data_IF_222243541554
#
_entry.id   IF_222243541554
#
_cell.length_a   1.000
_cell.length_b   1.000
_cell.length_c   1.000
_cell.angle_alpha   90.00
_cell.angle_beta   90.00
_cell.angle_gamma   90.00
#
_symmetry.space_group_name_H-M   'P 1'
#
loop_
_entity.id
_entity.type
_entity.pdbx_description
1 polymer ?
#
# COMPACT_ATOMS: atom_id res chain seq x y z
N UNK A 1 -35.70 -8.10 -21.82
CA UNK A 1 -35.24 -6.18 -20.82
C UNK A 1 -34.87 -6.50 -19.43
N UNK A 2 -33.75 -6.86 -18.86
CA UNK A 2 -33.06 -7.23 -17.52
C UNK A 2 -32.62 -5.77 -16.73
N UNK A 3 -33.58 -5.26 -16.09
CA UNK A 3 -32.67 -3.93 -14.96
C UNK A 3 -32.05 -4.32 -14.49
N UNK A 4 -30.74 -3.05 -13.79
CA UNK A 4 -29.62 -3.58 -13.91
C UNK A 4 -29.05 -4.15 -12.11
N UNK A 5 -28.08 -4.24 -12.29
CA UNK A 5 -27.39 -4.55 -11.20
C UNK A 5 -26.88 -3.55 -9.69
N UNK A 6 -27.56 -2.71 -10.45
CA UNK A 6 -27.53 -0.83 -9.86
C UNK A 6 -27.50 -1.16 -8.01
N UNK A 7 -28.03 -1.87 -7.59
CA UNK A 7 -28.28 -2.53 -5.72
C UNK A 7 -27.09 -2.98 -5.25
N UNK A 8 -26.42 -3.99 -6.18
CA UNK A 8 -25.50 -4.73 -5.81
C UNK A 8 -24.41 -3.71 -5.74
N UNK A 9 -23.70 -2.82 -7.17
CA UNK A 9 -22.98 -2.16 -7.13
C UNK A 9 -22.85 -1.00 -6.04
N UNK A 10 -24.16 0.02 -5.67
CA UNK A 10 -24.20 1.10 -4.80
C UNK A 10 -23.25 0.25 -3.70
N UNK A 11 -24.09 -0.88 -3.05
CA UNK A 11 -23.72 -1.59 -1.72
C UNK A 11 -22.22 -2.04 -1.47
N UNK A 12 -21.53 -2.23 -2.68
CA UNK A 12 -20.02 -2.56 -2.69
C UNK A 12 -19.34 -1.41 -3.08
N UNK A 13 -19.73 -0.53 -3.16
CA UNK A 13 -19.12 1.10 -3.22
C UNK A 13 -19.72 1.22 -1.99
N UNK A 14 -20.56 1.38 -1.10
CA UNK A 14 -20.41 1.59 0.38
C UNK A 14 -19.62 0.62 1.12
N UNK A 15 -19.30 -0.50 1.02
CA UNK A 15 -18.73 -1.49 1.75
C UNK A 15 -17.26 -1.18 1.37
N UNK A 16 -16.48 -0.52 0.28
CA UNK A 16 -15.19 -0.46 -0.21
C UNK A 16 -14.81 1.18 0.03
N UNK A 17 -15.89 2.02 0.34
CA UNK A 17 -15.31 3.25 0.84
C UNK A 17 -15.35 3.17 2.55
N UNK A 18 -16.38 2.40 2.95
CA UNK A 18 -16.07 1.88 4.21
C UNK A 18 -14.60 1.56 4.39
N UNK A 19 -14.49 0.38 3.91
CA UNK A 19 -13.02 -0.58 3.84
C UNK A 19 -12.20 0.33 4.06
N UNK A 20 -11.92 1.54 3.17
CA UNK A 20 -10.78 1.95 2.63
C UNK A 20 -10.44 3.27 3.67
N UNK A 21 -12.12 3.59 4.73
CA UNK A 21 -12.11 4.92 5.35
C UNK A 21 -11.46 4.34 6.57
N UNK A 22 -11.39 3.16 6.74
CA UNK A 22 -10.94 2.59 8.23
C UNK A 22 -9.86 2.65 8.25
N UNK A 23 -9.13 1.41 7.03
CA UNK A 23 -8.35 1.77 6.63
C UNK A 23 -7.18 2.77 6.96
N UNK A 24 -7.25 3.74 6.04
CA UNK A 24 -6.88 5.12 5.73
C UNK A 24 -6.47 5.41 7.49
N UNK A 25 -7.77 5.63 8.30
CA UNK A 25 -7.34 6.01 9.75
C UNK A 25 -6.35 5.18 10.33
N UNK A 26 -6.44 4.26 9.99
CA UNK A 26 -5.17 2.86 10.77
C UNK A 26 -4.03 3.22 10.19
N UNK A 27 -3.47 3.94 9.39
CA UNK A 27 -2.13 4.51 8.38
C UNK A 27 -1.56 5.08 9.23
N UNK A 28 -2.28 6.07 10.12
CA UNK A 28 -1.99 7.29 10.59
C UNK A 28 -1.70 6.80 12.46
N UNK A 29 -0.20 7.25 13.16
CA UNK A 29 0.12 7.24 14.17
C UNK A 29 -0.87 7.27 15.13
N UNK A 30 -1.35 8.06 15.32
CA UNK A 30 -2.68 8.26 15.60
C UNK A 30 -4.11 7.19 15.80
N UNK A 31 -4.62 6.97 14.88
CA UNK A 31 -5.26 5.96 14.85
C UNK A 31 -4.97 4.14 14.35
N UNK A 32 -3.22 3.89 14.11
CA UNK A 32 -3.36 2.87 14.46
C UNK A 32 -3.33 1.49 15.14
N UNK A 33 -3.88 0.66 14.41
CA UNK A 33 -4.57 -0.59 15.73
C UNK A 33 -3.30 -1.35 16.51
N UNK A 34 -3.12 -1.66 17.54
CA UNK A 34 -2.42 -2.17 17.99
C UNK A 34 -1.77 -3.64 17.18
N UNK A 35 -0.53 -3.97 16.86
CA UNK A 35 0.27 -4.72 15.96
C UNK A 35 -0.21 -6.02 16.82
N UNK A 36 -0.99 -7.31 16.04
CA UNK A 36 -0.97 -8.54 16.46
C UNK A 36 0.38 -9.71 16.56
N UNK A 37 0.06 -10.18 17.26
CA UNK A 37 1.29 -11.19 17.45
C UNK A 37 1.68 -11.80 16.06
N UNK A 38 0.61 -12.20 15.50
CA UNK A 38 1.03 -12.55 14.27
C UNK A 38 -0.01 -12.26 13.35
N UNK A 39 1.13 -10.85 12.29
CA UNK A 39 1.06 -10.07 11.63
C UNK A 39 0.30 -10.98 10.10
N UNK A 40 -0.95 -10.98 9.60
CA UNK A 40 -1.74 -11.33 8.54
C UNK A 40 -2.08 -10.22 7.94
N UNK A 41 -1.53 -9.78 6.38
CA UNK A 41 -2.39 -8.38 5.62
C UNK A 41 -2.47 -7.37 6.45
N UNK A 42 -1.31 -7.08 7.77
CA UNK A 42 -1.32 -5.84 8.25
C UNK A 42 0.06 -4.89 7.66
N UNK A 43 -0.39 -3.61 8.23
CA UNK A 43 0.43 -2.33 7.29
C UNK A 43 1.38 -1.79 9.08
N UNK A 44 2.77 -3.22 9.04
CA UNK A 44 3.88 -2.40 9.46
C UNK A 44 4.63 -1.21 9.73
N UNK A 45 3.98 -0.26 8.41
CA UNK A 45 4.57 0.88 8.57
C UNK A 45 4.10 2.02 9.06
N UNK A 46 2.72 1.70 9.65
CA UNK A 46 1.68 2.96 9.74
C UNK A 46 2.86 3.73 10.85
N UNK A 47 3.32 2.79 11.72
CA UNK A 47 3.47 3.96 13.12
C UNK A 47 5.35 3.94 12.80
N UNK A 48 5.78 4.81 13.71
CA UNK A 48 7.23 5.36 13.69
C UNK A 48 7.90 4.16 14.46
N UNK A 49 8.84 3.22 13.70
CA UNK A 49 9.98 2.36 13.83
C UNK A 49 11.19 2.59 14.41
N UNK A 50 11.12 2.47 16.01
CA UNK A 50 12.21 3.04 16.95
C UNK A 50 13.28 1.99 16.74
N UNK A 51 12.68 0.08 17.09
CA UNK A 51 13.42 -0.90 16.85
C UNK A 51 12.64 -1.63 16.07
N UNK A 52 13.71 -1.41 14.67
CA UNK A 52 12.96 -2.20 13.62
C UNK A 52 14.23 -2.89 13.08
N UNK A 53 13.74 -4.91 12.79
CA UNK A 53 14.77 -6.06 12.48
C UNK A 53 16.15 -5.43 11.89
N UNK A 54 16.88 -5.43 12.04
CA UNK A 54 18.15 -5.13 11.10
C UNK A 54 18.18 -5.91 9.91
N UNK A 55 17.58 -6.77 9.41
CA UNK A 55 17.81 -7.21 8.26
C UNK A 55 16.67 -6.26 6.81
N UNK A 56 14.87 -6.75 7.80
CA UNK A 56 13.93 -5.70 6.96
C UNK A 56 13.57 -4.46 7.15
N UNK A 57 14.02 -3.66 8.42
CA UNK A 57 13.92 -2.83 9.08
C UNK A 57 12.44 -2.69 9.61
N UNK A 58 11.48 -3.83 9.69
CA UNK A 58 9.90 -3.81 10.05
C UNK A 58 9.62 -3.90 11.47
N UNK A 59 8.98 -3.86 12.22
CA UNK A 59 8.97 -3.92 13.23
C UNK A 59 8.50 -5.15 13.67
N UNK A 60 8.37 -5.84 14.86
CA UNK A 60 7.33 -7.15 15.68
C UNK A 60 8.25 -8.20 15.70
N UNK A 61 9.20 -8.40 14.64
CA UNK A 61 9.96 -9.62 15.07
C UNK A 61 11.88 -9.17 14.88
N UNK A 62 12.51 -10.21 14.78
CA UNK A 62 14.25 -10.03 14.57
C UNK A 62 14.73 -11.44 13.44
N UNK A 63 15.41 -11.02 12.83
CA UNK A 63 16.22 -12.20 12.04
C UNK A 63 17.53 -12.04 12.19
N UNK A 64 18.43 -13.20 13.25
CA UNK A 64 19.77 -12.92 13.07
C UNK A 64 20.47 -13.01 11.73
N UNK A 65 20.32 -12.92 10.60
CA UNK A 65 20.92 -12.38 9.23
C UNK A 65 19.81 -12.79 8.28
N UNK A 66 20.71 -11.93 7.03
CA UNK A 66 20.01 -12.76 5.69
C UNK A 66 19.09 -14.29 5.27
N UNK A 67 19.88 -14.84 5.24
CA UNK A 67 19.53 -16.41 5.05
C UNK A 67 18.92 -17.06 6.31
N UNK A 68 18.55 -16.42 7.13
CA UNK A 68 18.00 -16.97 8.54
C UNK A 68 16.82 -16.03 8.79
N UNK A 69 16.13 -15.68 7.79
CA UNK A 69 14.67 -14.51 7.13
C UNK A 69 13.51 -14.81 7.74
N UNK A 70 13.05 -15.72 8.01
CA UNK A 70 11.70 -16.66 7.84
C UNK A 70 10.54 -15.04 8.06
N UNK A 71 10.96 -15.24 9.15
CA UNK A 71 9.89 -13.96 10.08
C UNK A 71 10.16 -12.67 9.05
N UNK A 72 11.48 -12.34 8.48
CA UNK A 72 11.31 -11.06 7.47
C UNK A 72 10.36 -11.30 6.65
N UNK A 73 10.33 -13.05 5.80
CA UNK A 73 9.52 -13.30 4.54
C UNK A 73 8.25 -12.90 5.09
N UNK A 74 7.58 -13.48 6.24
CA UNK A 74 6.06 -13.49 6.81
C UNK A 74 6.19 -11.97 6.74
N UNK A 75 7.03 -10.83 7.54
CA UNK A 75 6.50 -9.84 7.55
C UNK A 75 6.37 -9.05 6.31
N UNK A 76 7.28 -9.18 5.46
CA UNK A 76 6.65 -8.43 4.12
C UNK A 76 5.92 -8.78 3.26
N UNK A 77 5.20 -10.35 3.04
CA UNK A 77 4.26 -11.00 2.16
C UNK A 77 3.05 -10.69 3.17
N UNK A 78 3.25 -10.27 4.58
CA UNK A 78 1.91 -9.61 5.23
C UNK A 78 1.52 -7.99 4.63
N UNK A 79 2.58 -7.82 4.80
CA UNK A 79 2.16 -6.04 4.21
C UNK A 79 2.61 -5.80 2.98
N UNK A 80 2.69 -6.85 1.83
CA UNK A 80 2.35 -6.72 0.36
C UNK A 80 0.44 -7.62 0.63
N UNK A 81 0.70 -7.99 0.91
CA UNK A 81 -0.66 -9.03 0.97
C UNK A 81 -2.30 -8.09 1.71
N UNK A 82 -2.03 -6.81 2.74
CA UNK A 82 -2.31 -5.79 3.08
C UNK A 82 -2.62 -4.69 1.80
N UNK A 83 -1.58 -4.18 0.96
CA UNK A 83 -1.76 -2.97 0.05
C UNK A 83 -2.52 -3.83 -1.23
N UNK A 84 -2.50 -5.32 -1.38
CA UNK A 84 -3.55 -6.07 -2.47
C UNK A 84 -4.74 -6.00 -2.01
N UNK A 85 -5.30 -6.08 -0.57
CA UNK A 85 -6.43 -5.77 -0.53
C UNK A 85 -7.09 -4.47 -1.11
N UNK A 86 -6.02 -3.53 -0.60
CA UNK A 86 -6.71 -2.01 -1.26
C UNK A 86 -6.55 -1.59 -2.08
N UNK A 87 -5.64 -2.60 -2.99
CA UNK A 87 -5.39 -2.69 -4.53
C UNK A 87 -7.37 -2.97 -5.33
N UNK A 88 -8.10 -3.57 -4.59
CA UNK A 88 -9.29 -4.32 -4.84
C UNK A 88 -10.20 -3.68 -4.58
N UNK A 89 -10.03 -2.27 -3.66
CA UNK A 89 -11.18 -1.83 -3.21
C UNK A 89 -10.63 -0.38 -4.03
N UNK A 90 -10.03 0.25 -3.78
CA UNK A 90 -9.15 1.22 -5.06
C UNK A 90 -9.65 0.76 -6.44
N UNK A 91 -9.36 -0.29 -7.15
CA UNK A 91 -9.46 -0.50 -8.57
C UNK A 91 -11.19 -0.60 -8.60
N UNK A 92 -11.68 -1.44 -7.60
CA UNK A 92 -13.11 -1.36 -7.84
C UNK A 92 -14.34 0.29 -7.60
N UNK A 93 -13.71 0.87 -6.66
CA UNK A 93 -13.86 2.25 -6.25
C UNK A 93 -13.66 3.37 -7.50
N UNK A 94 -12.37 2.92 -8.02
CA UNK A 94 -11.79 3.87 -9.50
C UNK A 94 -13.11 3.25 -10.77
N UNK A 95 -13.56 2.49 -11.17
CA UNK A 95 -14.18 2.02 -11.72
C UNK A 95 -15.61 2.26 -11.78
N UNK A 96 -16.35 2.28 -10.23
CA UNK A 96 -17.86 2.65 -10.28
C UNK A 96 -18.03 3.73 -9.39
N UNK A 97 -17.17 4.56 -8.70
CA UNK A 97 -17.52 5.84 -7.88
C UNK A 97 -16.63 7.07 -8.57
N UNK A 98 -17.63 7.91 -9.31
CA UNK A 98 -17.00 8.91 -9.58
C UNK A 98 -16.10 10.10 -9.15
N UNK A 99 -16.57 10.39 -7.75
CA UNK A 99 -16.04 10.99 -7.11
C UNK A 99 -14.47 10.45 -6.67
N UNK A 100 -14.49 9.49 -6.46
CA UNK A 100 -13.17 8.50 -6.16
C UNK A 100 -12.21 8.54 -7.49
N UNK A 101 -12.89 8.13 -8.52
CA UNK A 101 -12.25 8.25 -9.81
C UNK A 101 -11.45 9.85 -10.24
N UNK A 102 -12.36 10.84 -9.97
CA UNK A 102 -11.94 12.29 -10.28
C UNK A 102 -10.72 12.41 -9.04
N UNK A 103 -10.80 12.21 -7.64
CA UNK A 103 -9.97 12.23 -6.78
C UNK A 103 -8.34 11.45 -6.68
N UNK A 104 -8.57 10.39 -7.63
CA UNK A 104 -7.38 10.00 -8.54
C UNK A 104 -6.91 10.60 -9.39
N UNK A 105 -7.59 11.24 -10.51
CA UNK A 105 -7.20 11.66 -11.49
C UNK A 105 -6.38 13.26 -11.09
N UNK A 106 -7.29 14.01 -9.84
CA UNK A 106 -6.69 15.41 -9.93
C UNK A 106 -5.52 15.33 -8.78
N UNK A 107 -5.32 14.20 -8.25
CA UNK A 107 -4.12 13.91 -6.99
C UNK A 107 -2.59 14.30 -7.60
N UNK A 108 -1.97 14.81 -7.06
CA UNK A 108 -0.57 15.13 -7.30
C UNK A 108 0.43 14.86 -6.32
N UNK A 109 0.63 13.64 -6.37
CA UNK A 109 1.47 12.14 -5.89
C UNK A 109 3.38 13.00 -5.88
N UNK A 110 3.89 13.48 -4.59
CA UNK A 110 5.62 14.17 -4.19
C UNK A 110 6.09 13.16 -3.76
N UNK A 111 7.21 12.90 -3.69
CA UNK A 111 7.75 11.71 -3.26
C UNK A 111 8.34 12.46 -1.67
N UNK A 112 8.00 13.46 -1.57
CA UNK A 112 8.31 13.82 0.25
C UNK A 112 7.08 13.88 1.47
N UNK A 113 5.67 13.67 0.23
CA UNK A 113 5.00 12.89 0.82
C UNK A 113 4.84 12.28 2.05
N UNK A 114 5.90 11.35 1.64
CA UNK A 114 6.04 9.98 2.13
C UNK A 114 6.69 10.27 4.06
N UNK A 115 6.96 11.49 4.05
CA UNK A 115 7.21 12.01 5.02
C UNK A 115 5.99 12.63 6.53
N UNK A 116 4.85 12.38 5.60
CA UNK A 116 4.00 12.90 6.68
C UNK A 116 4.01 14.68 6.83
N UNK A 117 4.92 15.18 6.10
CA UNK A 117 5.72 16.59 6.19
C UNK A 117 4.39 17.09 4.95
N UNK A 118 4.13 18.17 5.96
CA UNK A 118 2.52 19.07 5.25
C UNK A 118 1.48 18.59 5.71
N UNK A 119 0.54 19.35 5.99
CA UNK A 119 -0.74 19.02 6.23
C UNK A 119 -2.18 18.39 5.31
N UNK A 120 -2.74 17.75 5.51
CA UNK A 120 -3.72 17.19 4.23
C UNK A 120 -4.49 18.21 3.48
N UNK A 121 -4.54 18.32 2.64
CA UNK A 121 -5.35 18.93 1.75
C UNK A 121 -6.91 18.98 2.04
N UNK A 122 -7.47 19.89 2.77
CA UNK A 122 -8.84 19.70 2.88
C UNK A 122 -9.54 19.47 2.03
N UNK A 123 -10.80 19.36 2.28
CA UNK A 123 -11.64 19.26 0.43
C UNK A 123 -12.76 17.93 1.04
N UNK A 124 -13.32 17.21 -0.20
CA UNK A 124 -14.04 15.77 0.17
C UNK A 124 -13.45 14.86 1.00
N UNK A 125 -14.30 13.96 1.36
CA UNK A 125 -13.82 12.66 1.53
C UNK A 125 -13.06 12.28 0.76
N UNK A 126 -13.71 11.97 0.02
CA UNK A 126 -12.74 11.34 -1.14
C UNK A 126 -11.26 11.50 -1.78
N UNK A 127 -10.99 12.59 -1.66
CA UNK A 127 -9.53 13.62 -1.96
C UNK A 127 -8.82 13.38 -0.89
N UNK A 128 -9.16 13.33 0.45
CA UNK A 128 -8.40 13.05 2.10
C UNK A 128 -8.39 11.54 1.62
N UNK A 129 -9.00 10.99 1.60
CA UNK A 129 -8.90 9.26 1.56
C UNK A 129 -7.92 8.75 0.54
N UNK A 130 -7.78 9.26 -1.08
CA UNK A 130 -6.76 9.23 -1.57
C UNK A 130 -5.36 10.07 -1.20
N UNK A 131 -5.46 10.68 -1.29
CA UNK A 131 -4.01 11.48 -0.05
C UNK A 131 -3.63 10.91 0.76
N UNK A 132 -4.37 10.32 1.44
CA UNK A 132 -3.65 9.81 2.88
C UNK A 132 -3.48 7.69 2.31
N UNK A 133 -4.15 7.49 1.47
CA UNK A 133 -3.30 6.10 0.76
C UNK A 133 -2.40 6.57 -0.05
N UNK A 134 -1.85 7.53 -0.93
CA UNK A 134 -0.73 7.66 -1.58
C UNK A 134 0.66 8.06 -0.54
N UNK A 135 0.20 8.78 0.19
CA UNK A 135 1.48 9.00 0.99
C UNK A 135 1.58 7.99 2.08
N UNK A 136 0.30 6.86 2.25
CA UNK A 136 1.04 5.48 2.79
C UNK A 136 1.94 4.81 2.31
N UNK A 137 1.42 5.04 0.51
CA UNK A 137 1.86 4.16 -0.68
C UNK A 137 3.02 4.43 -0.39
N UNK A 138 3.55 5.90 -0.77
CA UNK A 138 5.12 6.35 -0.75
C UNK A 138 6.11 5.96 0.22
N UNK A 139 5.55 5.81 1.64
CA UNK A 139 6.17 5.12 2.35
C UNK A 139 6.64 3.58 2.60
N UNK A 140 5.75 2.93 2.12
CA UNK A 140 5.98 1.22 1.66
C UNK A 140 6.47 1.32 0.47
N UNK A 141 6.52 2.03 -0.77
CA UNK A 141 7.73 2.32 -1.70
C UNK A 141 9.15 2.98 -1.06
N UNK A 142 8.95 3.65 -0.68
CA UNK A 142 10.16 4.19 0.27
C UNK A 142 11.15 3.14 1.17
N UNK A 143 10.47 2.38 1.97
CA UNK A 143 10.94 1.88 2.67
C UNK A 143 11.51 0.14 2.02
N UNK A 144 10.55 -0.07 1.11
CA UNK A 144 11.03 -1.30 0.15
C UNK A 144 11.96 -1.09 -0.91
N UNK A 145 12.41 0.05 -1.30
CA UNK A 145 13.63 0.64 -1.97
C UNK A 145 14.72 0.57 -1.04
N UNK A 146 14.68 1.24 0.17
CA UNK A 146 15.76 0.92 1.08
C UNK A 146 16.13 -0.01 1.50
N UNK A 147 15.78 -1.23 1.49
CA UNK A 147 16.23 -2.83 1.03
C UNK A 147 15.79 -3.58 0.53
N UNK A 148 15.80 -3.02 -0.55
CA UNK A 148 15.95 -4.28 -2.29
C UNK A 148 16.71 -5.10 -2.69
N UNK A 149 18.09 -4.91 -2.25
CA UNK A 149 19.21 -6.14 -2.22
C UNK A 149 18.31 -7.24 -1.14
N UNK A 150 18.18 -6.74 -0.19
CA UNK A 150 17.67 -7.92 1.15
C UNK A 150 16.70 -8.46 0.50
N UNK A 151 15.00 -7.34 -0.28
CA UNK A 151 13.86 -7.98 -0.72
C UNK A 151 14.14 -8.86 -1.26
N UNK A 152 14.95 -9.08 -2.57
CA UNK A 152 15.38 -9.61 -3.23
C UNK A 152 15.84 -11.16 -2.95
N UNK A 153 16.59 -11.28 -2.10
CA UNK A 153 16.95 -12.51 -1.30
C UNK A 153 15.75 -12.81 -0.26
N UNK A 154 15.04 -12.17 0.43
CA UNK A 154 14.53 -12.67 1.64
C UNK A 154 12.91 -13.83 0.53
N UNK A 155 12.31 -12.66 -0.38
CA UNK A 155 11.14 -13.12 -0.75
C UNK A 155 11.58 -14.45 -1.77
N UNK A 156 10.69 -15.05 -2.25
CA UNK A 156 10.65 -16.10 -3.36
C UNK A 156 10.44 -14.92 -4.27
N UNK A 157 10.44 -16.23 -5.63
CA UNK A 157 9.88 -15.46 -7.45
C UNK A 157 8.04 -15.14 -7.53
N UNK A 158 7.41 -16.09 -6.67
CA UNK A 158 6.37 -15.95 -6.32
C UNK A 158 5.82 -14.80 -5.43
N UNK A 159 6.23 -14.40 -4.31
CA UNK A 159 6.44 -12.95 -3.71
C UNK A 159 6.64 -12.03 -4.36
N UNK A 160 7.79 -12.04 -4.92
CA UNK A 160 8.47 -11.06 -5.99
C UNK A 160 7.27 -10.49 -7.21
N UNK A 161 6.38 -11.49 -7.63
CA UNK A 161 5.72 -11.51 -8.68
C UNK A 161 4.35 -10.53 -7.86
N UNK A 162 4.20 -11.01 -6.64
CA UNK A 162 3.06 -10.14 -6.42
C UNK A 162 3.44 -8.76 -6.08
N UNK A 163 4.08 -9.06 -5.35
CA UNK A 163 4.75 -7.25 -5.57
C UNK A 163 5.07 -6.64 -6.65
N UNK A 164 5.15 -6.96 -8.11
CA UNK A 164 5.53 -6.26 -9.13
C UNK A 164 4.57 -6.07 -9.65
N UNK A 165 2.70 -6.78 -10.06
CA UNK A 165 1.88 -6.70 -10.37
C UNK A 165 1.18 -5.67 -8.93
N UNK A 166 1.30 -5.29 -7.71
CA UNK A 166 0.81 -4.62 -6.94
C UNK A 166 1.91 -3.42 -7.72
N UNK A 167 2.98 -2.48 -8.27
CA UNK A 167 3.47 -1.82 -8.13
C UNK A 167 2.75 -1.56 -9.54
N UNK A 168 2.62 -2.22 -10.18
CA UNK A 168 1.89 -1.73 -11.43
C UNK A 168 0.36 -1.45 -11.51
N UNK A 169 -0.68 -1.59 -10.57
CA UNK A 169 -1.73 -1.40 -10.16
C UNK A 169 -1.58 -0.45 -8.91
N UNK A 170 -1.48 -0.23 -8.04
CA UNK A 170 -1.63 0.95 -7.22
C UNK A 170 -0.52 2.02 -7.33
N UNK A 171 0.40 1.91 -8.37
CA UNK A 171 1.35 2.58 -8.73
C UNK A 171 0.52 3.67 -10.05
N UNK A 172 -0.32 2.12 -10.65
CA UNK A 172 -1.36 3.07 -11.60
C UNK A 172 -1.74 4.19 -11.42
N UNK A 173 -3.08 3.60 -10.19
CA UNK A 173 -3.97 4.39 -9.43
C UNK A 173 -3.19 6.05 -9.04
N UNK A 174 -2.46 5.70 -7.52
CA UNK A 174 -2.19 6.43 -6.47
C UNK A 174 -0.72 7.43 -6.81
N UNK A 175 0.12 7.00 -8.22
CA UNK A 175 1.23 7.61 -8.48
C UNK A 175 1.02 8.56 -9.93
N UNK A 176 -0.10 8.20 -10.78
CA UNK A 176 -0.55 8.77 -11.78
C UNK A 176 0.38 8.02 -13.08
N UNK A 177 0.83 6.73 -13.09
CA UNK A 177 1.87 6.15 -13.52
C UNK A 177 3.19 6.43 -13.57
N UNK A 178 3.40 7.88 -12.70
CA UNK A 178 4.89 7.60 -12.66
C UNK A 178 5.92 6.64 -11.64
N UNK A 179 5.39 5.73 -11.59
CA UNK A 179 6.28 4.10 -10.93
C UNK A 179 6.61 4.23 -12.50
N UNK A 180 7.73 4.86 -12.80
CA UNK A 180 8.68 4.95 -14.63
C UNK A 180 8.99 2.97 -14.01
N UNK A 181 8.96 2.48 -15.28
CA UNK A 181 9.22 0.79 -15.21
C UNK A 181 10.46 1.00 -15.05
N UNK A 182 10.97 0.57 -13.29
CA UNK A 182 11.88 0.32 -12.85
C UNK A 182 12.54 -1.38 -13.01
N UNK A 183 11.82 -2.46 -14.18
CA UNK A 183 12.28 -3.32 -14.12
C UNK A 183 12.65 -3.53 -15.63
N UNK A 184 13.32 -2.41 -16.46
CA UNK A 184 14.47 -2.65 -17.25
C UNK A 184 16.09 -2.52 -16.55
N UNK A 185 15.98 -3.07 -15.13
CA UNK A 185 17.60 -2.72 -14.78
C UNK A 185 17.77 -4.25 -14.49
N UNK A 186 17.72 -4.53 -15.47
CA UNK A 186 18.10 -6.58 -15.51
C UNK A 186 18.56 -7.14 -16.85
N UNK A 187 18.33 -6.55 -18.15
CA UNK A 187 18.64 -6.93 -19.15
C UNK A 187 19.87 -6.24 -20.29
N UNK A 188 20.49 -5.81 -19.52
CA UNK A 188 21.84 -5.27 -20.23
C UNK A 188 22.95 -7.11 -20.44
N UNK A 189 23.26 -7.25 -21.65
CA UNK A 189 24.32 -8.11 -22.21
C UNK A 189 23.49 -9.43 -22.51
#
# INVERSE_FOLDING_TARGET
MSSPNSNSDTNQVRQSLVYISSTVREMTPAGAKPMPSNPTRFNLLARPVKNGCHVCGLPGHSSPNITASTACRTALVSLIGFWEDIATHVSFLYQNHERFRKAIVDNKPTYEMRLDAGGLNGGDLEVVLVERLTRAWLKFLAHVRGVRAKVNRILTTEDLAMYEVLMGNLGGFLLNGLTRKFYDLGRGD
#
